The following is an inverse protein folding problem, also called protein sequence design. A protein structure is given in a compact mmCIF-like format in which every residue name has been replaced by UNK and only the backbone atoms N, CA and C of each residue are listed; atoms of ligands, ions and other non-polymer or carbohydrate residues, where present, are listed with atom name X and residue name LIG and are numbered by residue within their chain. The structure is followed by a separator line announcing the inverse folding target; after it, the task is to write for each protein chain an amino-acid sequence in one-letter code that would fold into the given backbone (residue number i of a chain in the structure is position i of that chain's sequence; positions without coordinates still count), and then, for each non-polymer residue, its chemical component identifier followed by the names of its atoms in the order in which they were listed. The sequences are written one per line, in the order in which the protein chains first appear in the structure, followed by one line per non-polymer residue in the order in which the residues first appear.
data_IF_772504707844
#
_entry.id   IF_772504707844
#
_cell.length_a   1.000
_cell.length_b   1.000
_cell.length_c   1.000
_cell.angle_alpha   90.00
_cell.angle_beta   90.00
_cell.angle_gamma   90.00
#
_symmetry.space_group_name_H-M   'P 1'
#
loop_
_entity.id
_entity.type
_entity.pdbx_description
1 polymer ?
#
# COMPACT_ATOMS: atom_id res chain seq x y z
N UNK A 1 -16.03 -13.19 18.37
CA UNK A 1 -16.09 -12.79 16.87
C UNK A 1 -14.67 -13.56 17.20
N UNK A 2 -13.97 -14.24 15.94
CA UNK A 2 -12.55 -14.93 16.02
C UNK A 2 -11.93 -13.17 15.68
N UNK A 3 -10.97 -13.31 16.93
CA UNK A 3 -9.82 -11.62 16.64
C UNK A 3 -8.72 -12.44 15.64
N UNK A 4 -8.92 -11.59 14.42
CA UNK A 4 -7.93 -11.65 13.68
C UNK A 4 -6.40 -10.87 13.63
N UNK A 5 -5.19 -11.49 14.27
CA UNK A 5 -4.37 -10.76 14.75
C UNK A 5 -3.64 -10.10 13.62
N UNK A 6 -3.01 -9.11 13.94
CA UNK A 6 -2.11 -8.30 12.65
C UNK A 6 -1.28 -9.28 11.76
N UNK A 7 -1.18 -9.23 10.92
CA UNK A 7 -0.29 -9.91 10.07
C UNK A 7 1.44 -9.24 9.82
N UNK A 8 2.13 -9.18 9.76
CA UNK A 8 3.62 -8.90 9.55
C UNK A 8 4.15 -9.98 8.27
N UNK A 9 4.46 -9.21 7.28
CA UNK A 9 5.37 -9.14 5.95
C UNK A 9 6.63 -8.49 5.77
N UNK A 10 7.36 -9.15 6.16
CA UNK A 10 8.99 -8.27 5.97
C UNK A 10 9.37 -8.74 4.11
N UNK A 11 9.83 -8.10 3.75
CA UNK A 11 10.01 -7.51 2.48
C UNK A 11 12.04 -7.00 2.60
N UNK A 12 12.65 -7.97 2.00
CA UNK A 12 13.75 -7.73 1.48
C UNK A 12 14.48 -6.98 0.11
N UNK A 13 14.92 -5.83 -0.07
CA UNK A 13 15.32 -5.72 -1.32
C UNK A 13 16.66 -6.12 -2.25
N UNK A 14 16.70 -5.76 -3.08
CA UNK A 14 18.36 -5.96 -3.53
C UNK A 14 18.75 -4.86 -2.63
N UNK A 15 20.46 -5.01 -3.28
CA UNK A 15 21.51 -4.16 -2.73
C UNK A 15 20.97 -3.35 -4.17
N UNK A 16 21.40 -1.42 -3.56
CA UNK A 16 21.17 -0.65 -4.39
C UNK A 16 22.72 -0.82 -4.81
N UNK A 17 23.38 -0.37 -6.22
CA UNK A 17 24.05 -0.46 -6.85
C UNK A 17 25.21 0.64 -6.09
N UNK A 18 24.66 1.44 -5.77
CA UNK A 18 25.66 2.53 -4.50
C UNK A 18 26.07 1.91 -3.41
N UNK A 19 25.39 1.10 -2.94
CA UNK A 19 25.92 -0.05 -1.39
C UNK A 19 26.85 -0.86 -2.45
N UNK A 20 26.73 -1.57 -3.71
CA UNK A 20 27.21 -2.71 -4.06
C UNK A 20 29.12 -2.35 -4.46
N UNK A 21 28.55 -0.91 -5.52
CA UNK A 21 30.09 -0.37 -5.43
C UNK A 21 30.77 0.23 -4.21
N UNK A 22 30.56 0.30 -3.02
CA UNK A 22 31.27 0.88 -1.80
C UNK A 22 31.39 -0.45 -1.24
N UNK A 23 31.03 -1.70 -1.40
CA UNK A 23 31.29 -3.22 -1.58
C UNK A 23 30.76 -3.83 -0.19
N UNK A 24 29.34 -2.52 0.14
CA UNK A 24 28.58 -3.57 1.29
C UNK A 24 28.29 -5.12 0.94
N UNK A 25 27.76 -6.01 1.76
CA UNK A 25 27.71 -7.19 1.71
C UNK A 25 25.85 -7.15 2.56
N UNK A 26 25.36 -8.48 1.38
CA UNK A 26 23.95 -8.64 2.42
C UNK A 26 24.47 -9.11 3.49
N UNK A 27 23.67 -8.87 4.39
CA UNK A 27 23.84 -8.67 6.12
C UNK A 27 22.43 -9.65 6.72
N UNK A 28 21.14 -9.93 5.26
CA UNK A 28 19.51 -10.80 5.79
C UNK A 28 20.07 -11.81 4.82
N UNK A 29 19.27 -12.81 5.10
CA UNK A 29 19.31 -14.48 4.15
C UNK A 29 18.01 -14.82 4.61
N UNK A 30 17.10 -14.85 3.44
CA UNK A 30 15.77 -15.72 3.81
C UNK A 30 15.90 -17.24 4.36
N UNK A 31 15.60 -17.75 4.40
CA UNK A 31 15.80 -19.30 4.88
C UNK A 31 15.00 -19.94 3.94
N UNK A 32 15.00 -20.77 2.89
CA UNK A 32 14.62 -21.65 1.56
C UNK A 32 12.95 -22.09 2.30
N UNK A 33 11.68 -21.97 1.82
CA UNK A 33 10.66 -22.90 2.60
C UNK A 33 10.31 -22.94 3.64
N UNK A 34 10.93 -21.60 4.39
CA UNK A 34 10.06 -21.38 5.71
C UNK A 34 9.77 -19.76 5.74
N UNK A 35 9.52 -18.92 6.52
CA UNK A 35 8.27 -18.09 6.77
C UNK A 35 9.95 -17.19 7.96
N UNK A 36 10.98 -17.78 7.58
CA UNK A 36 12.05 -17.20 8.40
C UNK A 36 13.33 -16.15 7.75
N UNK A 37 13.76 -15.60 8.62
CA UNK A 37 15.16 -14.95 7.93
C UNK A 37 16.20 -14.93 8.77
N UNK A 38 17.12 -15.04 8.32
CA UNK A 38 18.53 -14.15 9.33
C UNK A 38 19.55 -13.53 9.35
N UNK A 39 19.37 -12.74 9.94
CA UNK A 39 20.41 -11.64 10.44
C UNK A 39 21.66 -12.00 10.50
N UNK A 40 22.87 -11.81 10.43
CA UNK A 40 24.16 -11.61 10.27
C UNK A 40 24.40 -13.44 10.84
N UNK A 41 24.98 -14.33 11.68
CA UNK A 41 25.11 -15.57 11.58
C UNK A 41 24.39 -16.31 12.36
N UNK A 42 23.37 -15.98 13.38
CA UNK A 42 22.44 -16.35 14.17
C UNK A 42 20.95 -16.09 14.13
N UNK A 43 20.93 -15.01 14.24
CA UNK A 43 19.85 -14.43 14.61
C UNK A 43 18.45 -14.61 13.37
N UNK A 44 17.56 -15.67 14.05
CA UNK A 44 16.81 -15.79 13.26
C UNK A 44 15.30 -15.32 13.77
N UNK A 45 14.17 -15.02 12.46
CA UNK A 45 13.13 -14.43 12.96
C UNK A 45 12.06 -14.56 11.85
N UNK A 46 11.00 -14.71 12.84
CA UNK A 46 9.68 -15.26 11.93
C UNK A 46 9.03 -14.07 11.64
N UNK A 47 7.95 -14.39 10.60
CA UNK A 47 6.90 -13.57 10.01
C UNK A 47 5.98 -14.25 9.63
N UNK A 48 4.87 -14.03 8.98
CA UNK A 48 3.50 -14.61 8.43
C UNK A 48 4.03 -14.53 7.13
N UNK A 49 4.85 -13.31 6.33
CA UNK A 49 5.33 -13.31 4.97
C UNK A 49 6.45 -13.24 5.20
N UNK A 50 7.63 -13.77 3.85
CA UNK A 50 9.03 -13.52 4.05
C UNK A 50 8.64 -13.11 2.34
N UNK A 51 9.44 -12.25 2.01
CA UNK A 51 10.02 -11.54 0.57
C UNK A 51 11.10 -11.48 0.64
N UNK A 52 12.08 -12.25 -0.46
CA UNK A 52 13.35 -11.92 -0.36
C UNK A 52 13.59 -10.77 -1.57
N UNK A 53 14.94 -10.99 -2.07
CA UNK A 53 15.44 -9.92 -2.72
C UNK A 53 14.85 -10.20 -4.47
N UNK A 54 14.40 -11.27 -5.08
CA UNK A 54 13.83 -11.67 -6.51
C UNK A 54 12.41 -11.33 -5.97
N UNK A 55 11.83 -11.10 -5.03
CA UNK A 55 10.34 -11.65 -4.83
C UNK A 55 9.59 -10.20 -5.56
N UNK A 56 8.78 -10.32 -6.49
CA UNK A 56 8.39 -9.00 -7.51
C UNK A 56 7.44 -8.33 -6.38
N UNK A 57 6.68 -7.68 -7.08
CA UNK A 57 5.25 -6.96 -6.49
C UNK A 57 4.00 -7.60 -6.94
N UNK A 58 3.64 -7.88 -8.04
CA UNK A 58 2.71 -9.00 -7.84
C UNK A 58 2.80 -10.41 -6.98
N UNK A 59 3.79 -10.85 -6.66
CA UNK A 59 4.15 -12.05 -5.48
C UNK A 59 3.71 -11.72 -4.71
N UNK A 60 4.27 -10.25 -4.12
CA UNK A 60 3.68 -9.50 -2.50
C UNK A 60 2.37 -9.57 -2.85
N UNK A 61 1.75 -8.74 -3.79
CA UNK A 61 0.12 -8.10 -3.92
C UNK A 61 -0.47 -9.34 -3.68
N UNK A 62 -0.59 -10.64 -4.72
CA UNK A 62 -1.27 -11.35 -4.55
C UNK A 62 -1.01 -12.21 -3.23
N UNK A 63 -0.22 -12.26 -2.33
CA UNK A 63 0.39 -13.09 -1.37
C UNK A 63 -0.37 -12.73 -0.12
N UNK A 64 0.31 -11.65 -0.08
CA UNK A 64 -0.50 -10.73 1.12
C UNK A 64 -2.04 -9.30 1.39
N UNK A 65 -1.77 -9.31 -0.03
CA UNK A 65 -3.02 -7.76 -0.15
C UNK A 65 -4.23 -8.11 -0.86
N UNK A 66 -4.04 -8.76 -1.99
CA UNK A 66 -5.44 -9.46 -2.60
C UNK A 66 -6.20 -10.34 -1.47
N UNK A 67 -6.08 -10.47 -1.10
CA UNK A 67 -7.23 -11.34 0.32
C UNK A 67 -7.84 -9.87 1.29
N UNK A 68 -7.09 -8.93 1.48
CA UNK A 68 -7.74 -7.61 2.17
C UNK A 68 -8.48 -6.76 1.22
N UNK A 69 -8.20 -6.90 0.31
CA UNK A 69 -9.13 -6.39 -0.90
C UNK A 69 -10.12 -6.83 -1.18
N UNK A 70 -10.11 -8.32 -1.04
CA UNK A 70 -11.39 -9.26 -1.30
C UNK A 70 -12.32 -8.73 0.10
N UNK A 71 -11.69 -8.88 1.37
CA UNK A 71 -12.15 -8.49 2.71
C UNK A 71 -12.83 -7.02 2.67
N UNK A 72 -12.55 -5.97 1.69
CA UNK A 72 -13.11 -5.05 2.00
C UNK A 72 -13.97 -4.85 0.98
N UNK A 73 -14.07 -5.90 -0.06
CA UNK A 73 -14.79 -5.68 -0.86
C UNK A 73 -16.51 -6.34 -0.37
N UNK A 74 -16.25 -7.45 0.73
CA UNK A 74 -16.98 -8.04 1.85
C UNK A 74 -18.07 -7.01 2.83
N UNK A 75 -17.13 -5.75 2.94
CA UNK A 75 -17.60 -4.77 4.08
C UNK A 75 -17.03 -4.82 5.18
N UNK A 76 -15.51 -5.34 5.29
CA UNK A 76 -14.37 -5.34 6.34
C UNK A 76 -13.78 -4.11 6.73
N UNK A 77 -13.14 -3.46 6.89
CA UNK A 77 -12.17 -2.87 7.19
C UNK A 77 -10.40 -2.76 6.82
N UNK A 78 -9.85 -2.68 5.48
CA UNK A 78 -8.47 -3.16 6.23
C UNK A 78 -7.46 -2.15 5.68
N UNK A 79 -6.09 -2.33 6.71
CA UNK A 79 -5.28 -1.50 6.41
C UNK A 79 -3.74 -2.15 6.19
N UNK A 80 -2.89 -1.56 5.18
CA UNK A 80 -1.88 -1.93 5.11
C UNK A 80 -0.64 -0.51 5.35
N UNK A 81 0.48 -0.58 6.11
CA UNK A 81 1.52 0.52 6.12
C UNK A 81 2.62 0.00 5.92
N UNK A 82 3.46 0.48 5.07
CA UNK A 82 4.72 0.07 4.70
C UNK A 82 6.06 0.52 6.18
N UNK A 83 6.64 -0.29 6.97
CA UNK A 83 7.66 0.14 7.56
C UNK A 83 8.83 -0.06 7.34
N UNK A 84 9.96 0.49 7.61
CA UNK A 84 11.42 0.34 7.75
C UNK A 84 12.18 1.35 7.28
N UNK A 85 13.68 1.87 7.96
CA UNK A 85 14.51 2.58 7.31
C UNK A 85 14.46 3.53 6.06
N UNK A 86 14.69 5.07 6.02
CA UNK A 86 14.58 5.67 4.48
C UNK A 86 15.63 5.18 3.72
N UNK A 87 15.16 4.49 2.52
CA UNK A 87 15.99 3.84 1.44
C UNK A 87 15.76 2.29 1.79
N UNK A 88 14.51 2.02 2.64
CA UNK A 88 14.45 0.31 2.51
C UNK A 88 13.47 -0.16 1.49
N UNK A 89 12.91 1.24 0.60
CA UNK A 89 11.73 0.53 -0.62
C UNK A 89 10.22 0.89 0.01
N UNK A 90 9.74 1.14 0.66
CA UNK A 90 8.72 1.52 1.47
C UNK A 90 7.74 1.89 0.61
N UNK A 91 8.33 3.51 -0.17
CA UNK A 91 7.54 4.08 -1.53
C UNK A 91 7.09 3.22 -2.65
N UNK A 92 8.92 2.45 -2.78
CA UNK A 92 8.46 1.35 -4.17
C UNK A 92 7.55 0.17 -3.70
N UNK A 93 7.06 -0.67 -2.76
CA UNK A 93 6.21 -0.91 -2.34
C UNK A 93 5.26 -0.48 -2.21
N UNK A 94 4.35 0.51 -1.75
CA UNK A 94 3.44 1.43 -2.07
C UNK A 94 2.65 1.74 -3.18
N UNK A 95 3.58 2.39 -3.75
CA UNK A 95 3.21 3.27 -4.66
C UNK A 95 4.06 2.43 -6.24
N UNK A 96 5.14 1.83 -6.00
CA UNK A 96 5.69 1.48 -7.43
C UNK A 96 7.22 2.44 -7.56
N UNK A 97 7.73 2.12 -9.25
CA UNK A 97 8.73 3.18 -9.59
C UNK A 97 7.77 4.75 -9.64
N UNK A 98 8.60 5.44 -9.28
CA UNK A 98 8.05 6.86 -9.31
C UNK A 98 8.34 7.51 -10.70
N UNK A 99 7.93 7.27 -11.49
CA UNK A 99 7.85 7.64 -12.81
C UNK A 99 6.01 6.74 -13.73
N UNK A 100 5.58 8.00 -14.50
CA UNK A 100 4.39 7.83 -14.88
C UNK A 100 4.49 6.85 -16.49
N UNK A 101 5.29 6.23 -16.25
CA UNK A 101 5.35 5.03 -17.46
C UNK A 101 6.18 3.98 -16.45
N UNK A 102 5.38 3.16 -15.58
CA UNK A 102 5.91 2.16 -14.63
C UNK A 102 5.49 0.84 -15.34
N UNK A 103 6.45 0.27 -16.09
CA UNK A 103 6.51 -1.37 -16.83
C UNK A 103 5.68 -1.86 -15.79
N UNK A 104 4.73 -2.56 -16.20
CA UNK A 104 3.22 -3.04 -15.27
C UNK A 104 3.91 -4.25 -14.22
N UNK A 105 4.84 -4.48 -14.38
CA UNK A 105 5.71 -5.42 -13.63
C UNK A 105 6.23 -4.84 -12.11
N UNK A 106 6.01 -3.44 -12.32
CA UNK A 106 6.69 -2.57 -11.17
C UNK A 106 5.66 -1.91 -10.21
N UNK A 107 4.55 -1.76 -11.17
CA UNK A 107 3.45 -1.16 -10.04
C UNK A 107 3.48 -1.91 -8.31
N UNK A 108 3.12 -0.57 -7.70
CA UNK A 108 2.68 -1.10 -6.34
C UNK A 108 1.78 -1.51 -6.25
N UNK A 109 1.15 -1.36 -4.66
CA UNK A 109 0.44 -1.99 -3.82
C UNK A 109 -1.19 -1.34 -4.63
N UNK A 110 -0.87 0.25 -4.26
CA UNK A 110 -2.05 1.60 -4.24
C UNK A 110 -2.62 1.07 -6.10
N UNK A 111 -1.89 1.02 -7.05
CA UNK A 111 -2.63 0.96 -7.92
C UNK A 111 -3.08 -0.41 -8.69
N UNK A 112 -2.54 -1.25 -7.68
CA UNK A 112 -2.84 -2.76 -8.27
C UNK A 112 -4.48 -3.25 -7.51
N UNK A 113 -4.69 -2.19 -5.89
CA UNK A 113 -5.14 -2.74 -5.62
C UNK A 113 -6.26 -1.80 -5.82
N UNK A 114 -6.45 -0.50 -6.46
CA UNK A 114 -7.09 -0.14 -7.21
C UNK A 114 -8.02 -0.52 -8.04
N UNK A 115 -7.40 -1.22 -9.23
CA UNK A 115 -7.12 -2.10 -10.38
C UNK A 115 -8.27 -3.67 -9.84
N UNK A 116 -8.20 -4.15 -8.58
CA UNK A 116 -8.17 -5.15 -8.16
C UNK A 116 -9.74 -4.80 -7.93
N UNK A 117 -9.85 -3.77 -6.97
CA UNK A 117 -11.75 -3.17 -6.43
C UNK A 117 -12.31 -3.03 -7.96
N UNK A 118 -12.17 -1.88 -8.54
CA UNK A 118 -12.65 -1.73 -10.08
C UNK A 118 -13.51 -3.39 -10.81
N UNK A 119 -12.70 -4.36 -10.82
CA UNK A 119 -12.72 -5.50 -11.18
C UNK A 119 -13.96 -5.58 -10.56
N UNK A 120 -13.29 -5.98 -9.38
CA UNK A 120 -14.57 -6.93 -9.05
C UNK A 120 -15.79 -6.22 -8.37
N UNK A 121 -15.92 -4.96 -8.03
CA UNK A 121 -17.21 -4.38 -8.42
C UNK A 121 -17.97 -4.33 -9.19
N UNK A 122 -16.96 -4.21 -10.62
CA UNK A 122 -17.60 -4.18 -12.47
C UNK A 122 -18.81 -5.86 -12.20
N UNK A 123 -17.97 -6.89 -11.48
CA UNK A 123 -18.75 -8.62 -11.99
C UNK A 123 -20.15 -8.43 -10.86
N UNK A 124 -20.34 -7.43 -9.58
CA UNK A 124 -21.36 -7.21 -8.76
C UNK A 124 -22.53 -5.89 -9.11
N UNK A 125 -23.39 -6.61 -10.63
CA UNK A 125 -24.48 -5.38 -10.73
C UNK A 125 -25.56 -5.29 -10.20
N UNK A 126 -25.40 -5.97 -9.28
CA UNK A 126 -26.73 -6.10 -8.28
C UNK A 126 -26.80 -5.38 -7.36
N UNK A 127 -25.34 -4.88 -6.82
CA UNK A 127 -24.76 -3.82 -5.49
C UNK A 127 -24.69 -2.25 -6.15
N UNK A 128 -25.17 -1.23 -5.74
CA UNK A 128 -24.48 -0.08 -6.11
C UNK A 128 -23.67 0.44 -4.75
N UNK A 129 -21.83 0.61 -5.57
CA UNK A 129 -21.08 1.00 -5.14
C UNK A 129 -20.94 2.86 -5.32
N UNK A 130 -20.27 3.16 -3.78
CA UNK A 130 -19.62 4.58 -3.66
C UNK A 130 -17.91 4.50 -3.31
N UNK A 131 -17.28 4.71 -4.13
CA UNK A 131 -15.97 4.89 -3.68
C UNK A 131 -15.15 6.46 -3.77
N UNK A 132 -14.96 6.44 -2.25
CA UNK A 132 -14.52 8.22 -1.96
C UNK A 132 -12.75 7.54 -1.34
N UNK A 133 -11.99 8.54 -2.25
CA UNK A 133 -10.24 8.55 -1.59
C UNK A 133 -10.09 9.80 -1.04
N UNK A 134 -9.63 9.94 0.08
CA UNK A 134 -8.91 11.01 0.52
C UNK A 134 -7.11 10.46 0.76
N UNK A 135 -6.31 11.65 0.76
CA UNK A 135 -4.74 11.49 0.55
C UNK A 135 -4.15 12.00 1.29
N UNK A 136 -3.28 12.09 2.43
CA UNK A 136 -2.72 12.86 3.57
C UNK A 136 -1.49 12.29 3.80
N UNK A 137 -1.02 13.72 4.44
CA UNK A 137 0.43 13.15 5.15
C UNK A 137 0.28 13.78 5.88
N UNK A 138 0.68 13.44 7.09
CA UNK A 138 1.21 13.43 8.40
C UNK A 138 2.61 14.26 8.42
N UNK A 139 3.33 15.28 9.25
CA UNK A 139 4.06 15.49 8.95
C UNK A 139 4.61 16.61 10.53
N UNK A 140 5.29 16.37 11.69
CA UNK A 140 5.98 16.97 12.37
C UNK A 140 3.99 17.72 13.51
N UNK A 141 3.56 16.17 13.06
CA UNK A 141 1.97 16.16 13.89
C UNK A 141 1.27 17.19 13.03
N UNK A 142 1.50 17.61 11.90
CA UNK A 142 0.77 18.58 11.44
C UNK A 142 -0.30 17.89 10.03
N UNK A 143 -1.39 17.75 9.85
CA UNK A 143 -1.86 17.32 9.17
C UNK A 143 -2.24 17.99 7.54
N UNK A 144 -1.96 17.24 6.16
CA UNK A 144 -2.17 18.27 4.89
C UNK A 144 -2.80 17.39 3.75
N UNK A 145 -3.89 17.82 3.58
CA UNK A 145 -4.53 17.25 2.14
C UNK A 145 -3.28 17.28 1.40
N UNK A 146 -3.58 16.07 0.26
CA UNK A 146 -2.50 16.13 -0.11
C UNK A 146 -3.54 16.27 -1.78
N UNK A 147 -5.49 16.55 -2.19
CA UNK A 147 -5.92 16.72 -2.79
C UNK A 147 -5.94 17.86 -3.08
N UNK A 148 -6.11 19.01 -1.85
CA UNK A 148 -6.36 20.49 -2.26
C UNK A 148 -4.82 21.02 -1.98
N UNK A 149 -4.70 21.72 -3.43
CA UNK A 149 -3.52 22.29 -3.79
C UNK A 149 -3.28 24.11 -3.39
N UNK A 150 -4.77 24.24 -2.91
CA UNK A 150 -4.76 25.57 -1.90
C UNK A 150 -5.37 25.83 -1.05
N UNK A 151 -3.91 24.84 -0.18
CA UNK A 151 -4.54 24.95 1.34
C UNK A 151 -4.38 26.22 1.90
N UNK A 152 -5.66 26.87 1.86
CA UNK A 152 -5.90 27.90 2.99
C UNK A 152 -6.48 26.63 4.57
N UNK A 153 -4.90 27.06 5.29
CA UNK A 153 -5.36 26.29 6.35
C UNK A 153 -6.11 26.14 7.21
N UNK A 154 -6.76 24.84 6.83
CA UNK A 154 -8.39 24.25 7.27
C UNK A 154 -7.61 23.56 8.39
N UNK A 155 -8.10 23.97 9.24
CA UNK A 155 -7.67 22.84 10.60
C UNK A 155 -8.38 21.47 10.43
N UNK A 156 -7.31 20.68 9.99
CA UNK A 156 -8.33 19.45 9.93
C UNK A 156 -7.99 18.78 10.89
N UNK A 157 -8.65 18.32 11.69
CA UNK A 157 -9.43 17.45 12.79
C UNK A 157 -9.64 16.32 12.91
N UNK A 158 -9.30 15.50 13.65
CA UNK A 158 -9.63 13.64 14.28
C UNK A 158 -10.25 13.76 14.78
N UNK A 159 -11.84 13.81 14.70
CA UNK A 159 -12.65 12.99 15.94
C UNK A 159 -13.47 11.86 15.32
N UNK A 160 -13.42 11.36 16.24
CA UNK A 160 -13.95 9.87 16.78
C UNK A 160 -15.71 9.88 17.29
N UNK A 161 -16.46 9.36 16.49
CA UNK A 161 -17.78 9.31 16.98
C UNK A 161 -18.49 8.61 17.74
N UNK A 162 -19.40 8.28 17.92
CA UNK A 162 -19.50 7.41 19.29
C UNK A 162 -19.58 5.46 19.16
N UNK A 163 -19.63 5.14 17.92
CA UNK A 163 -19.34 4.18 17.57
C UNK A 163 -17.72 3.72 17.20
N UNK A 164 -16.76 4.53 17.78
CA UNK A 164 -15.25 4.39 17.45
C UNK A 164 -14.99 4.39 16.18
N UNK A 165 -15.86 4.97 15.75
CA UNK A 165 -15.45 5.63 13.68
C UNK A 165 -14.39 6.87 13.84
N UNK A 166 -13.59 7.12 12.82
CA UNK A 166 -12.93 8.36 12.33
C UNK A 166 -14.05 9.08 11.66
N UNK A 167 -14.06 10.42 12.09
CA UNK A 167 -14.77 11.41 11.58
C UNK A 167 -13.98 12.63 11.13
N UNK A 168 -13.85 13.25 9.56
CA UNK A 168 -12.07 13.83 9.55
C UNK A 168 -13.26 15.11 8.30
N UNK A 169 -12.69 16.18 7.95
CA UNK A 169 -13.14 17.41 7.43
C UNK A 169 -12.75 17.12 6.12
N UNK A 170 -11.57 16.13 5.34
CA UNK A 170 -10.83 15.72 4.18
C UNK A 170 -11.88 16.23 3.07
N UNK A 171 -10.71 16.16 1.62
CA UNK A 171 -11.51 16.34 0.74
C UNK A 171 -11.42 14.97 0.31
N UNK A 172 -12.59 14.94 -0.26
CA UNK A 172 -13.10 13.47 -1.01
C UNK A 172 -13.00 13.40 -2.46
N UNK A 173 -12.19 12.98 -3.45
CA UNK A 173 -12.28 12.22 -4.57
C UNK A 173 -13.12 11.08 -4.54
N UNK A 174 -14.74 11.45 -5.34
CA UNK A 174 -15.43 10.11 -5.79
C UNK A 174 -15.15 9.68 -6.79
N UNK A 175 -14.52 8.71 -7.06
CA UNK A 175 -14.36 8.08 -8.48
C UNK A 175 -15.48 7.41 -8.91
N UNK A 176 -15.80 7.58 -9.75
CA UNK A 176 -16.99 7.05 -10.73
C UNK A 176 -16.90 6.30 -11.89
N UNK A 177 -17.48 4.76 -12.24
CA UNK A 177 -17.66 4.00 -13.29
C UNK A 177 -17.92 4.57 -14.15
N UNK A 178 -17.22 5.55 -15.00
CA UNK A 178 -18.51 6.18 -16.12
C UNK A 178 -18.25 5.27 -17.75
N UNK A 179 -17.63 3.93 -17.62
CA UNK A 179 -17.74 3.16 -18.33
C UNK A 179 -16.44 1.83 -18.24
N UNK A 180 -17.22 0.29 -18.10
CA UNK A 180 -16.50 -0.32 -18.45
C UNK A 180 -15.12 -0.60 -19.53
N UNK A 181 -15.51 -0.22 -20.51
CA UNK A 181 -15.17 -0.34 -21.71
C UNK A 181 -13.64 0.49 -22.07
N UNK A 182 -13.97 1.65 -21.16
CA UNK A 182 -12.83 2.91 -21.67
C UNK A 182 -11.44 2.91 -20.73
N UNK A 183 -11.66 1.74 -20.44
CA UNK A 183 -10.45 1.24 -19.03
C UNK A 183 -10.10 2.82 -18.37
N UNK A 184 -9.76 2.87 -16.95
CA UNK A 184 -10.30 3.53 -15.69
C UNK A 184 -9.00 4.78 -16.06
N UNK A 185 -9.85 6.27 -16.43
CA UNK A 185 -9.10 7.59 -15.88
C UNK A 185 -8.18 7.52 -14.84
N UNK A 186 -7.87 6.95 -14.09
CA UNK A 186 -7.21 7.65 -12.95
C UNK A 186 -6.33 8.90 -13.08
N UNK A 187 -7.58 9.79 -11.64
CA UNK A 187 -6.68 11.14 -11.90
C UNK A 187 -5.53 11.17 -12.01
N UNK A 188 -4.32 11.96 -13.06
CA UNK A 188 -3.26 12.23 -13.34
C UNK A 188 -2.63 12.89 -11.83
N UNK A 189 -3.05 13.01 -10.93
CA UNK A 189 -2.04 13.97 -9.89
C UNK A 189 -2.25 12.87 -8.36
N UNK A 190 -1.64 11.52 -8.47
CA UNK A 190 -0.90 11.69 -6.49
C UNK A 190 0.22 12.61 -6.74
N UNK A 191 0.37 13.66 -6.77
CA UNK A 191 1.60 14.36 -6.32
C UNK A 191 2.61 13.91 -5.81
N UNK A 192 3.85 14.01 -6.99
CA UNK A 192 4.58 13.42 -5.78
C UNK A 192 5.62 14.72 -4.82
N UNK A 193 5.28 13.90 -3.96
CA UNK A 193 5.90 14.32 -2.53
C UNK A 193 7.40 14.28 -2.39
#
# INVERSE_FOLDING_TARGET
MEEIPVKVAIRIRPLLCKEVLHNHQACVRVIPNTQQIIIGRDRIFTFDFVFGKNSTQDEVYNTCIKPLVLSLIEGYNATVFAYGQTGSGKTYTIGGGHVASVVEGQKGIIPRAIQEIFQNISGKPSIDFNIKVSYIEVYKEDLRDLLELETSVKDLHIREDEKGNTENSLSRILLEIKDPARGMIMPEAFPSG
#
